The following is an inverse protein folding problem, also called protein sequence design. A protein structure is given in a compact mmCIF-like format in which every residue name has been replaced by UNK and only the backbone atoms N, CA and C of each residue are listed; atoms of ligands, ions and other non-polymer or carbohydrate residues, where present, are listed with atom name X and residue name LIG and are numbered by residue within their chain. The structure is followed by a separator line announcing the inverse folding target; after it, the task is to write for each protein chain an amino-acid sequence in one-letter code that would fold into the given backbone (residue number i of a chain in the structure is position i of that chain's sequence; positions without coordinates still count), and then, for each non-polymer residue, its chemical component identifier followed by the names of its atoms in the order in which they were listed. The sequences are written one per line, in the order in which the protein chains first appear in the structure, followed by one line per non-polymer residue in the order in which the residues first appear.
data_IF_415867146713
#
_entry.id   IF_415867146713
#
_cell.length_a   1.000
_cell.length_b   1.000
_cell.length_c   1.000
_cell.angle_alpha   90.00
_cell.angle_beta   90.00
_cell.angle_gamma   90.00
#
_symmetry.space_group_name_H-M   'P 1'
#
loop_
_entity.id
_entity.type
_entity.pdbx_description
1 polymer ?
#
# COMPACT_ATOMS: atom_id res chain seq x y z
N UNK A 1 -14.04 6.98 24.93
CA UNK A 1 -15.16 6.30 23.95
C UNK A 1 -14.63 6.97 22.61
N UNK A 2 -14.01 7.56 22.34
CA UNK A 2 -12.64 8.07 21.28
C UNK A 2 -11.16 7.18 21.07
N UNK A 3 -11.08 6.27 22.38
CA UNK A 3 -10.15 4.95 22.54
C UNK A 3 -10.30 4.17 21.72
N UNK A 4 -11.81 3.98 21.46
CA UNK A 4 -12.30 2.43 21.61
C UNK A 4 -12.94 2.05 20.21
N UNK A 5 -13.23 3.74 19.88
CA UNK A 5 -13.63 3.94 18.69
C UNK A 5 -12.20 3.98 17.64
N UNK A 6 -11.43 4.82 17.87
CA UNK A 6 -10.24 4.89 17.63
C UNK A 6 -9.49 3.53 17.19
N UNK A 7 -9.93 2.38 18.12
CA UNK A 7 -8.80 0.74 18.06
C UNK A 7 -9.67 -0.04 17.19
N UNK A 8 -11.17 0.26 16.78
CA UNK A 8 -11.58 -0.58 15.59
C UNK A 8 -11.01 0.16 14.37
N UNK A 9 -10.85 1.29 14.47
CA UNK A 9 -10.19 2.15 13.03
C UNK A 9 -8.55 2.02 13.52
N UNK A 10 -8.05 1.72 14.58
CA UNK A 10 -6.73 1.99 14.04
C UNK A 10 -6.03 0.85 13.11
N UNK A 11 -6.85 -0.35 12.77
CA UNK A 11 -6.70 -1.26 12.06
C UNK A 11 -6.85 -0.71 10.39
N UNK A 12 -7.76 0.20 9.87
CA UNK A 12 -7.93 1.25 9.67
C UNK A 12 -8.00 2.85 9.23
N UNK A 13 -6.54 3.21 9.42
CA UNK A 13 -6.56 4.84 8.82
C UNK A 13 -6.09 5.84 10.25
N UNK A 14 -4.50 5.98 9.94
CA UNK A 14 -3.91 7.37 10.18
C UNK A 14 -3.75 8.02 9.05
N UNK A 15 -5.15 9.27 8.49
CA UNK A 15 -4.87 10.13 7.54
C UNK A 15 -5.06 11.03 8.05
N UNK A 16 -4.06 12.39 7.83
CA UNK A 16 -5.03 14.06 7.58
C UNK A 16 -3.44 14.35 7.42
N UNK A 17 -2.96 14.54 5.96
CA UNK A 17 -2.84 16.15 5.70
C UNK A 17 -2.67 16.39 4.04
N UNK A 18 -3.24 17.18 3.56
CA UNK A 18 -2.94 17.65 1.97
C UNK A 18 -1.64 17.79 1.65
N UNK A 19 -1.29 16.95 0.49
CA UNK A 19 0.25 16.90 -0.59
C UNK A 19 0.66 15.90 0.44
N UNK A 20 0.21 14.43 0.29
CA UNK A 20 0.90 13.36 0.26
C UNK A 20 -0.24 11.99 0.11
N UNK A 21 1.00 10.95 -0.79
CA UNK A 21 0.07 9.94 -0.73
C UNK A 21 -1.24 9.04 0.27
N UNK A 22 -1.57 9.42 -0.21
CA UNK A 22 -3.04 8.99 0.77
C UNK A 22 -3.61 7.51 1.41
N UNK A 23 -3.33 6.98 2.37
CA UNK A 23 -3.75 5.21 2.72
C UNK A 23 -4.30 4.41 1.49
N UNK A 24 -4.12 3.85 0.64
CA UNK A 24 -5.12 3.36 -0.09
C UNK A 24 -5.37 2.13 0.19
N UNK A 25 -5.72 1.16 1.02
CA UNK A 25 -5.71 -0.38 1.18
C UNK A 25 -6.84 -1.49 0.97
N UNK A 26 -6.70 -1.89 -0.28
CA UNK A 26 -8.15 -2.86 -0.04
C UNK A 26 -8.89 -2.30 -1.94
N UNK A 27 -10.08 -3.14 -2.39
CA UNK A 27 -10.20 -2.54 -3.51
C UNK A 27 -11.44 -1.46 -3.81
N UNK A 28 -11.23 -0.86 -4.66
CA UNK A 28 -12.01 0.49 -4.86
C UNK A 28 -13.50 1.25 -4.25
N UNK A 29 -14.32 0.13 -4.05
CA UNK A 29 -15.19 -0.06 -3.10
C UNK A 29 -14.78 0.37 -1.41
N UNK A 30 -14.01 -0.46 -1.28
CA UNK A 30 -13.73 -0.34 0.34
C UNK A 30 -12.54 0.76 0.57
N UNK A 31 -12.15 1.35 -0.22
CA UNK A 31 -11.35 2.81 -0.04
C UNK A 31 -12.28 4.07 -0.02
N UNK A 32 -12.98 3.83 -0.88
CA UNK A 32 -14.29 4.72 -1.01
C UNK A 32 -15.46 4.84 0.23
N UNK A 33 -15.50 3.64 0.60
CA UNK A 33 -15.95 3.44 2.10
C UNK A 33 -15.61 3.94 3.23
N UNK A 34 -14.36 3.83 3.26
CA UNK A 34 -13.62 4.64 4.46
C UNK A 34 -13.79 5.86 4.11
N UNK A 35 -13.17 6.66 2.62
CA UNK A 35 -13.29 7.90 2.58
C UNK A 35 -14.85 8.50 3.07
N UNK A 36 -16.14 8.19 2.72
CA UNK A 36 -17.43 8.25 2.98
C UNK A 36 -17.88 8.16 4.46
N UNK A 37 -17.08 7.33 4.95
CA UNK A 37 -17.33 7.08 6.58
C UNK A 37 -16.28 7.74 7.47
N UNK A 38 -15.34 8.46 6.86
CA UNK A 38 -14.58 9.57 6.98
C UNK A 38 -15.42 10.72 7.46
N UNK A 39 -16.21 11.25 6.63
CA UNK A 39 -16.64 12.32 6.32
C UNK A 39 -18.21 12.09 7.23
N UNK A 40 -19.15 10.81 7.42
CA UNK A 40 -19.97 10.71 7.73
C UNK A 40 -19.93 10.20 9.49
N UNK A 41 -18.55 9.68 9.97
CA UNK A 41 -18.64 9.17 10.86
C UNK A 41 -18.91 10.46 12.26
N UNK A 42 -18.44 11.86 12.06
CA UNK A 42 -18.31 12.61 13.12
C UNK A 42 -19.90 13.40 12.93
N UNK A 43 -20.60 13.66 12.30
CA UNK A 43 -22.10 13.31 12.13
C UNK A 43 -23.01 12.58 12.72
N UNK A 44 -22.97 11.56 12.19
CA UNK A 44 -23.38 10.23 13.38
C UNK A 44 -23.28 9.95 14.46
N UNK A 45 -21.70 10.66 15.19
CA UNK A 45 -21.82 10.41 16.70
C UNK A 45 -22.63 11.76 17.26
N UNK A 46 -22.35 13.04 16.58
CA UNK A 46 -23.51 13.89 16.91
C UNK A 46 -24.96 13.85 16.99
N UNK A 47 -25.49 13.44 16.00
CA UNK A 47 -26.74 12.60 15.97
C UNK A 47 -27.36 11.59 17.43
N UNK A 48 -26.55 10.59 17.07
CA UNK A 48 -26.89 9.06 17.51
C UNK A 48 -26.39 9.07 18.46
N UNK A 49 -24.89 9.19 18.81
CA UNK A 49 -24.89 9.17 20.39
C UNK A 49 -25.52 9.63 21.65
N UNK A 50 -25.45 10.83 21.39
CA UNK A 50 -26.78 11.33 22.56
C UNK A 50 -28.01 10.22 22.94
N UNK A 51 -28.68 9.60 21.73
CA UNK A 51 -29.79 9.46 21.75
C UNK A 51 -29.98 7.85 22.27
N UNK A 52 -28.77 7.70 22.50
CA UNK A 52 -28.70 6.05 23.08
C UNK A 52 -29.02 6.11 24.45
N UNK A 53 -30.04 5.78 24.99
CA UNK A 53 -30.65 5.57 26.20
C UNK A 53 -30.07 3.96 26.36
N UNK A 54 -28.67 3.84 27.15
CA UNK A 54 -28.30 2.33 27.68
C UNK A 54 -27.04 2.87 28.38
N UNK A 55 -26.73 1.37 29.21
CA UNK A 55 -25.54 1.44 30.17
C UNK A 55 -24.61 1.41 29.36
N UNK A 56 -22.93 1.99 29.89
CA UNK A 56 -22.00 1.76 29.23
C UNK A 56 -21.39 0.80 28.03
N UNK A 57 -21.70 -0.46 28.33
CA UNK A 57 -21.09 -1.09 27.69
C UNK A 57 -22.44 -1.55 26.42
N UNK A 58 -23.10 -1.69 26.71
CA UNK A 58 -24.55 -1.60 25.97
C UNK A 58 -24.33 -0.22 25.07
N UNK A 59 -24.63 0.44 25.52
CA UNK A 59 -23.97 2.00 24.60
C UNK A 59 -22.80 1.64 23.21
N UNK A 60 -22.09 0.60 23.64
CA UNK A 60 -20.68 0.89 22.97
C UNK A 60 -21.20 0.13 21.87
N UNK A 61 -22.26 -1.22 21.86
CA UNK A 61 -22.76 -2.58 21.34
C UNK A 61 -23.20 -1.69 20.07
N UNK A 62 -24.48 -1.48 20.79
CA UNK A 62 -25.07 -0.73 20.20
C UNK A 62 -24.93 0.48 19.03
N UNK A 63 -23.74 1.31 19.35
CA UNK A 63 -22.59 1.61 18.30
C UNK A 63 -22.11 1.66 17.58
N UNK A 64 -21.37 0.45 17.47
CA UNK A 64 -20.09 -0.16 17.15
C UNK A 64 -21.56 -0.90 15.67
N UNK A 65 -22.51 -1.79 16.06
CA UNK A 65 -23.02 -2.43 15.25
C UNK A 65 -23.98 -0.91 14.23
N UNK A 66 -24.18 -0.04 14.88
CA UNK A 66 -24.92 0.91 13.94
C UNK A 66 -23.59 1.53 12.95
N UNK A 67 -22.45 1.77 13.29
CA UNK A 67 -21.24 2.07 12.48
C UNK A 67 -21.21 0.75 11.41
N UNK A 68 -20.81 -0.07 11.56
CA UNK A 68 -20.88 -1.53 10.87
C UNK A 68 -21.95 -1.18 10.14
N UNK A 69 -23.24 -0.97 10.48
CA UNK A 69 -24.43 -1.11 9.72
C UNK A 69 -24.47 -0.04 8.49
N UNK A 70 -23.96 0.83 8.94
CA UNK A 70 -23.64 2.06 7.92
C UNK A 70 -23.03 1.72 7.05
N UNK A 71 -21.44 1.43 7.62
CA UNK A 71 -20.48 0.85 6.95
C UNK A 71 -20.96 -0.03 5.51
N UNK A 72 -21.33 -1.06 6.11
CA UNK A 72 -22.54 -2.19 5.13
C UNK A 72 -23.03 -1.32 3.90
N UNK A 73 -24.25 -0.49 4.53
CA UNK A 73 -25.09 0.21 3.47
C UNK A 73 -24.38 1.47 2.71
N UNK A 74 -22.94 1.84 3.21
CA UNK A 74 -22.23 2.72 2.38
C UNK A 74 -21.13 1.75 1.11
N UNK A 75 -20.85 0.42 1.81
CA UNK A 75 -20.14 -0.72 0.44
C UNK A 75 -21.13 -0.72 -0.52
N UNK A 76 -22.37 -1.62 0.02
CA UNK A 76 -23.40 -1.58 -0.54
C UNK A 76 -23.94 -0.63 -1.96
N UNK A 77 -23.83 0.54 -1.43
CA UNK A 77 -24.15 1.62 -2.45
C UNK A 77 -23.60 2.05 -3.81
N UNK A 78 -22.30 2.33 -3.19
CA UNK A 78 -21.07 2.49 -3.68
C UNK A 78 -20.56 1.04 -4.42
N UNK A 79 -20.82 0.02 -4.50
CA UNK A 79 -20.87 -0.99 -5.68
C UNK A 79 -21.81 -1.24 -6.66
N UNK A 80 -23.14 -0.57 -6.13
CA UNK A 80 -23.77 -0.57 -7.02
C UNK A 80 -23.46 0.78 -8.11
N UNK A 81 -23.40 2.12 -7.43
CA UNK A 81 -22.99 3.14 -8.45
C UNK A 81 -21.67 2.87 -9.09
N UNK A 82 -20.53 2.35 -8.74
CA UNK A 82 -19.58 2.08 -9.13
C UNK A 82 -19.60 1.14 -10.28
N UNK A 83 -20.03 0.41 -10.23
CA UNK A 83 -20.73 -0.66 -10.93
C UNK A 83 -21.05 0.19 -12.20
N UNK A 84 -22.49 0.22 -12.42
CA UNK A 84 -23.02 1.28 -13.38
C UNK A 84 -22.24 3.07 -13.92
N UNK A 85 -21.32 3.42 -12.95
CA UNK A 85 -20.17 4.16 -13.71
C UNK A 85 -19.19 3.54 -14.48
N UNK A 86 -18.55 2.19 -13.89
CA UNK A 86 -17.62 1.39 -14.59
C UNK A 86 -18.29 1.40 -15.88
N UNK A 87 -19.44 0.51 -16.59
CA UNK A 87 -19.90 0.44 -17.75
C UNK A 87 -20.18 1.66 -18.37
N UNK A 88 -20.62 2.68 -18.18
CA UNK A 88 -21.01 3.96 -18.81
C UNK A 88 -19.06 4.38 -19.36
N UNK A 89 -18.25 4.65 -18.44
CA UNK A 89 -17.09 4.47 -19.23
C UNK A 89 -16.28 4.11 -20.10
N UNK A 90 -16.35 2.56 -20.21
CA UNK A 90 -16.20 1.57 -20.71
C UNK A 90 -16.90 2.09 -22.27
N UNK A 91 -18.07 2.50 -22.46
CA UNK A 91 -19.17 2.49 -23.37
C UNK A 91 -17.99 4.24 -24.01
N UNK A 92 -18.03 4.74 -23.40
CA UNK A 92 -17.27 5.96 -23.83
C UNK A 92 -16.28 5.80 -24.25
N UNK A 93 -15.11 5.41 -23.42
CA UNK A 93 -13.82 5.04 -23.70
C UNK A 93 -13.36 4.74 -25.16
N UNK A 94 -14.60 3.18 -25.61
CA UNK A 94 -14.38 3.06 -26.83
C UNK A 94 -15.44 3.49 -27.91
N UNK A 95 -16.26 4.74 -27.78
CA UNK A 95 -16.56 5.32 -28.46
C UNK A 95 -15.29 6.78 -29.11
N UNK A 96 -14.62 6.93 -27.67
CA UNK A 96 -13.73 7.89 -27.43
C UNK A 96 -12.26 7.63 -28.32
N UNK A 97 -11.94 5.99 -28.08
CA UNK A 97 -10.91 5.39 -29.25
C UNK A 97 -10.22 5.40 -30.38
N UNK A 98 -11.87 5.75 -31.12
CA UNK A 98 -11.74 6.28 -32.67
C UNK A 98 -11.35 7.81 -32.72
N UNK A 99 -12.00 8.57 -31.83
CA UNK A 99 -11.26 9.97 -32.11
C UNK A 99 -9.81 9.89 -31.27
N UNK A 100 -9.69 9.47 -30.51
CA UNK A 100 -8.22 9.59 -30.07
C UNK A 100 -7.35 9.09 -31.07
N UNK A 101 -7.83 7.99 -31.70
CA UNK A 101 -6.59 7.33 -32.30
C UNK A 101 -6.51 8.51 -34.48
N UNK A 102 -7.71 9.05 -34.32
CA UNK A 102 -7.85 10.11 -35.91
C UNK A 102 -7.50 11.40 -35.24
N UNK A 103 -6.96 11.79 -34.11
CA UNK A 103 -7.19 12.63 -33.92
C UNK A 103 -5.13 13.10 -32.83
N UNK A 104 -4.58 11.54 -32.78
CA UNK A 104 -3.50 11.51 -32.14
C UNK A 104 -2.06 12.02 -32.16
N UNK A 105 -1.87 12.74 -33.48
CA UNK A 105 -1.07 13.68 -34.07
C UNK A 105 -1.71 15.48 -33.53
N UNK A 106 -2.65 15.89 -33.61
CA UNK A 106 -3.04 16.86 -32.68
C UNK A 106 -2.83 16.62 -31.10
N UNK A 107 -3.59 16.03 -30.43
CA UNK A 107 -3.29 15.60 -29.39
C UNK A 107 -1.76 15.96 -28.88
N UNK A 108 -0.99 14.71 -29.58
CA UNK A 108 0.26 15.15 -29.11
C UNK A 108 1.34 16.78 -29.29
N UNK A 109 0.64 17.30 -30.59
CA UNK A 109 1.47 18.38 -30.64
C UNK A 109 0.65 19.39 -28.96
N UNK A 110 -0.81 19.35 -28.97
CA UNK A 110 -1.08 20.23 -27.72
C UNK A 110 -0.42 19.81 -27.01
N UNK A 111 -0.06 18.30 -26.60
CA UNK A 111 0.49 17.81 -24.94
C UNK A 111 1.70 18.83 -25.07
N UNK A 112 2.38 19.06 -26.63
CA UNK A 112 3.82 19.42 -26.20
C UNK A 112 3.63 20.93 -26.06
N UNK A 113 2.77 21.71 -27.02
CA UNK A 113 2.89 23.25 -26.53
C UNK A 113 2.47 23.34 -24.96
N UNK A 114 1.43 23.30 -24.57
CA UNK A 114 1.48 22.76 -22.78
C UNK A 114 2.29 22.63 -22.02
N UNK A 115 2.91 21.77 -22.18
CA UNK A 115 3.80 20.79 -22.00
C UNK A 115 5.15 22.42 -21.72
N UNK A 116 5.88 22.69 -22.69
CA UNK A 116 6.20 24.08 -23.02
C UNK A 116 6.17 25.49 -22.34
N UNK A 117 4.54 25.59 -22.26
CA UNK A 117 4.48 26.80 -21.32
C UNK A 117 4.19 26.57 -20.66
N UNK A 118 4.27 25.46 -19.73
CA UNK A 118 3.59 25.49 -17.47
C UNK A 118 5.45 25.52 -17.84
N UNK A 119 6.12 24.01 -18.63
CA UNK A 119 7.53 24.91 -18.14
C UNK A 119 8.20 26.08 -18.11
N UNK A 120 8.27 26.47 -19.07
CA UNK A 120 8.34 27.76 -19.14
C UNK A 120 8.10 28.89 -18.12
N UNK A 121 6.80 28.69 -17.30
CA UNK A 121 6.22 29.25 -15.85
C UNK A 121 6.93 28.84 -14.79
N UNK A 122 7.00 27.25 -14.98
CA UNK A 122 7.65 26.68 -13.71
C UNK A 122 8.96 26.58 -13.08
N UNK A 123 9.72 26.12 -14.18
CA UNK A 123 11.15 25.69 -14.16
C UNK A 123 11.61 26.29 -13.12
N UNK A 124 11.90 27.74 -13.54
CA UNK A 124 12.62 28.84 -12.41
C UNK A 124 12.18 28.36 -11.47
N UNK A 125 11.25 28.61 -10.40
CA UNK A 125 10.69 28.52 -8.86
C UNK A 125 10.71 26.85 -8.68
N UNK A 126 10.67 25.77 -9.25
CA UNK A 126 11.00 24.57 -9.10
C UNK A 126 12.20 24.40 -8.99
N UNK A 127 13.16 25.00 -9.60
CA UNK A 127 14.62 24.39 -9.44
C UNK A 127 14.94 25.01 -8.58
N UNK A 128 14.55 26.17 -8.04
CA UNK A 128 15.08 26.75 -7.08
C UNK A 128 14.55 26.03 -5.38
N UNK A 129 13.22 25.71 -5.40
CA UNK A 129 12.56 24.97 -4.19
C UNK A 129 13.80 23.60 -4.21
N UNK A 130 13.44 22.79 -5.00
CA UNK A 130 14.61 21.29 -5.42
C UNK A 130 16.08 21.63 -4.99
N UNK A 131 16.66 23.02 -5.21
CA UNK A 131 17.58 23.05 -4.84
C UNK A 131 18.32 23.27 -3.18
N UNK A 132 17.11 24.08 -3.14
CA UNK A 132 17.39 24.53 -1.37
C UNK A 132 16.23 23.83 -0.88
N UNK A 133 15.31 23.30 -0.77
CA UNK A 133 14.13 22.49 -0.03
C UNK A 133 14.36 20.96 -0.50
N UNK A 134 15.05 20.54 -1.08
CA UNK A 134 14.92 18.85 -1.43
C UNK A 134 16.34 18.39 -1.96
N UNK A 135 17.25 18.91 -2.81
CA UNK A 135 18.51 18.46 -2.75
C UNK A 135 19.70 18.11 -1.47
N UNK A 136 19.95 18.92 -1.09
CA UNK A 136 20.61 19.46 0.51
C UNK A 136 20.02 18.03 1.13
N UNK A 137 18.99 17.28 1.11
CA UNK A 137 18.66 16.54 2.23
C UNK A 137 18.35 14.95 1.65
N UNK A 138 18.39 14.72 0.16
CA UNK A 138 17.83 13.76 -0.92
C UNK A 138 18.84 12.77 -0.15
N UNK A 139 20.02 12.72 0.13
CA UNK A 139 21.44 11.72 0.22
C UNK A 139 21.16 10.73 1.47
N UNK A 140 20.84 12.12 2.43
CA UNK A 140 20.59 11.27 3.82
C UNK A 140 19.26 10.85 4.35
N UNK A 141 18.67 11.08 3.19
CA UNK A 141 16.79 10.19 3.22
C UNK A 141 17.22 9.03 2.52
N UNK A 142 17.76 8.86 1.18
CA UNK A 142 18.46 7.70 0.66
C UNK A 142 19.20 6.45 1.73
N UNK A 143 19.88 7.58 2.09
CA UNK A 143 21.03 6.67 2.71
C UNK A 143 19.86 6.12 4.30
N UNK A 144 19.51 6.54 4.84
CA UNK A 144 18.06 6.16 6.53
C UNK A 144 17.31 5.19 5.61
N UNK A 145 16.91 5.76 4.83
CA UNK A 145 15.75 5.03 3.66
C UNK A 145 16.26 3.10 3.84
N UNK A 146 17.63 2.92 2.79
CA UNK A 146 18.28 2.24 2.19
C UNK A 146 18.69 1.02 2.97
N UNK A 147 19.13 1.86 4.00
CA UNK A 147 20.06 0.49 5.18
C UNK A 147 18.84 -0.58 5.58
N UNK A 148 17.88 -0.31 5.81
CA UNK A 148 16.52 -1.25 6.64
C UNK A 148 16.06 -2.24 5.42
N UNK A 149 16.22 -1.42 4.24
CA UNK A 149 15.41 -2.12 2.86
C UNK A 149 16.74 -3.05 3.22
N UNK A 150 17.53 -2.88 2.68
CA UNK A 150 18.93 -3.65 2.08
C UNK A 150 18.93 -4.66 3.15
N UNK A 151 18.77 -5.03 4.60
CA UNK A 151 19.42 -5.67 5.36
C UNK A 151 18.32 -6.31 5.55
N UNK A 152 16.88 -5.84 5.43
CA UNK A 152 15.58 -7.25 5.50
C UNK A 152 16.09 -8.21 3.74
N UNK A 153 16.02 -7.63 2.86
CA UNK A 153 16.64 -8.57 1.24
C UNK A 153 17.86 -9.56 1.87
N UNK A 154 18.63 -8.88 2.26
CA UNK A 154 19.97 -9.50 2.83
C UNK A 154 19.79 -10.58 3.63
N UNK A 155 18.91 -10.61 4.74
CA UNK A 155 17.97 -11.70 5.27
C UNK A 155 17.37 -12.28 4.60
N UNK A 156 16.69 -12.14 3.61
CA UNK A 156 15.83 -13.08 2.77
C UNK A 156 16.78 -13.38 2.08
N UNK A 157 18.06 -13.34 1.46
CA UNK A 157 18.36 -14.08 0.97
C UNK A 157 19.46 -15.06 1.79
N UNK A 158 19.94 -14.73 2.58
CA UNK A 158 20.87 -15.52 3.62
C UNK A 158 19.72 -17.27 4.09
N UNK A 159 18.13 -16.53 4.12
CA UNK A 159 17.47 -17.70 4.74
C UNK A 159 17.33 -19.09 3.59
N UNK A 160 17.27 -18.26 2.37
CA UNK A 160 17.20 -18.91 1.16
C UNK A 160 18.46 -19.44 0.59
N UNK A 161 19.40 -18.89 1.21
CA UNK A 161 20.95 -19.98 0.90
C UNK A 161 20.95 -20.59 2.26
N UNK A 162 20.59 -20.64 3.84
CA UNK A 162 20.61 -21.63 4.88
C UNK A 162 19.48 -22.48 4.39
N UNK A 163 18.27 -22.41 3.89
CA UNK A 163 17.19 -23.57 3.26
C UNK A 163 18.04 -24.36 2.17
N UNK A 164 18.85 -23.72 1.22
CA UNK A 164 19.07 -24.73 0.46
C UNK A 164 20.51 -25.48 0.73
N UNK A 165 21.29 -24.80 1.68
CA UNK A 165 22.34 -25.62 2.59
C UNK A 165 21.74 -27.06 2.85
N UNK A 166 20.35 -26.94 3.63
CA UNK A 166 20.29 -28.11 4.17
C UNK A 166 19.24 -28.91 3.72
N UNK A 167 18.92 -28.92 2.36
CA UNK A 167 18.52 -29.84 1.28
C UNK A 167 19.61 -30.32 1.00
N UNK A 168 20.28 -29.65 0.52
CA UNK A 168 22.05 -30.61 -0.03
C UNK A 168 22.30 -31.42 1.26
N UNK A 169 22.35 -31.05 2.52
CA UNK A 169 22.90 -31.98 3.40
C UNK A 169 21.51 -33.18 3.60
N UNK A 170 20.25 -32.61 3.48
CA UNK A 170 19.25 -33.58 3.99
C UNK A 170 19.35 -35.37 2.55
N UNK A 171 19.40 -34.66 1.45
CA UNK A 171 19.44 -35.44 -0.15
C UNK A 171 21.00 -35.16 -0.79
N UNK A 172 21.73 -36.42 0.04
CA UNK A 172 23.69 -36.22 -0.64
C UNK A 172 23.44 -37.55 -1.39
N UNK A 173 22.42 -38.45 -1.49
CA UNK A 173 22.46 -39.41 -1.84
C UNK A 173 21.70 -39.58 -4.01
N UNK A 174 21.46 -38.03 -3.94
CA UNK A 174 20.65 -37.84 -5.43
C UNK A 174 19.51 -38.65 -5.89
N UNK A 175 18.55 -38.08 -6.46
CA UNK A 175 17.47 -38.43 -7.11
C UNK A 175 16.26 -38.09 -6.54
N UNK A 176 14.81 -37.69 -7.20
CA UNK A 176 13.91 -37.25 -7.27
C UNK A 176 13.01 -37.69 -6.47
N UNK A 177 13.16 -37.79 -5.03
CA UNK A 177 11.84 -38.76 -3.85
C UNK A 177 11.02 -37.83 -3.59
N UNK A 178 9.30 -38.35 -3.48
CA UNK A 178 8.30 -37.48 -2.56
C UNK A 178 8.77 -36.78 -1.64
N UNK A 179 9.67 -37.56 -0.92
CA UNK A 179 10.36 -36.34 -0.07
C UNK A 179 10.88 -35.29 -0.13
N UNK A 180 11.81 -35.42 -1.34
CA UNK A 180 12.50 -34.12 -2.23
C UNK A 180 11.29 -33.20 -2.08
N UNK A 181 10.27 -33.51 -3.23
CA UNK A 181 9.05 -32.83 -3.69
C UNK A 181 8.10 -32.46 -2.64
N UNK A 182 8.39 -32.55 -1.23
CA UNK A 182 7.63 -32.13 -0.07
C UNK A 182 8.67 -31.07 0.45
N UNK A 183 9.91 -31.58 0.41
CA UNK A 183 10.96 -30.29 1.23
C UNK A 183 10.75 -29.07 0.27
N UNK A 184 11.16 -29.02 -1.01
CA UNK A 184 10.82 -28.41 -1.96
C UNK A 184 9.62 -27.30 -1.89
N UNK A 185 8.57 -28.17 -1.94
CA UNK A 185 7.08 -27.48 -1.73
C UNK A 185 7.13 -26.57 -0.01
N UNK A 186 7.91 -27.32 1.01
CA UNK A 186 7.78 -26.33 2.05
C UNK A 186 8.72 -24.90 2.22
N UNK A 187 9.68 -25.22 1.44
CA UNK A 187 10.62 -24.04 0.66
C UNK A 187 9.83 -22.98 0.44
N UNK A 188 8.79 -23.29 -0.65
CA UNK A 188 8.11 -22.28 -1.19
C UNK A 188 7.17 -21.05 -0.13
N UNK A 189 7.07 -21.90 1.02
CA UNK A 189 6.59 -20.84 2.05
C UNK A 189 7.06 -20.56 3.11
N UNK A 190 8.26 -20.13 2.96
CA UNK A 190 9.12 -20.05 4.32
C UNK A 190 8.78 -18.75 5.26
N UNK A 191 9.32 -18.71 6.59
CA UNK A 191 9.24 -17.84 7.35
C UNK A 191 9.92 -16.43 7.49
N UNK A 192 9.09 -15.23 6.34
CA UNK A 192 9.84 -14.25 6.73
C UNK A 192 9.93 -13.02 7.53
N UNK A 193 9.76 -13.89 8.97
CA UNK A 193 9.01 -12.79 9.99
C UNK A 193 10.73 -11.94 10.57
N UNK A 194 11.92 -12.81 10.41
CA UNK A 194 12.79 -11.79 10.23
C UNK A 194 13.29 -10.72 9.27
N UNK A 195 12.86 -11.22 8.31
CA UNK A 195 13.12 -10.03 7.50
C UNK A 195 12.01 -8.82 7.73
N UNK A 196 10.87 -9.15 7.84
CA UNK A 196 9.69 -8.51 8.50
C UNK A 196 10.29 -7.79 9.69
N UNK A 197 11.33 -7.68 10.58
CA UNK A 197 11.90 -7.16 11.69
C UNK A 197 12.14 -6.54 11.46
N UNK A 198 13.32 -6.74 10.45
CA UNK A 198 14.51 -6.02 9.99
C UNK A 198 13.74 -4.75 8.91
N UNK A 199 12.98 -4.82 8.16
CA UNK A 199 12.38 -3.83 7.58
C UNK A 199 10.84 -2.77 8.45
N UNK A 200 10.82 -3.47 9.21
CA UNK A 200 10.48 -2.52 10.74
C UNK A 200 10.92 -1.41 11.33
N UNK A 201 12.44 -1.28 11.49
CA UNK A 201 12.91 -0.75 11.98
C UNK A 201 13.26 0.74 10.91
N UNK A 202 12.48 0.53 9.97
CA UNK A 202 12.31 2.20 9.32
C UNK A 202 11.06 3.16 9.56
N UNK A 203 10.42 2.59 10.55
CA UNK A 203 9.27 2.94 11.52
C UNK A 203 10.27 4.15 12.63
N UNK A 204 11.15 3.63 12.99
CA UNK A 204 12.29 3.89 14.27
C UNK A 204 12.97 5.04 13.75
N UNK A 205 13.18 4.69 12.34
CA UNK A 205 14.30 5.88 11.68
C UNK A 205 13.62 7.09 10.74
N UNK A 206 12.61 6.61 10.12
CA UNK A 206 11.54 7.54 9.51
C UNK A 206 10.80 8.69 10.27
N UNK A 207 10.74 8.33 11.59
CA UNK A 207 10.38 9.25 12.52
C UNK A 207 11.13 10.82 12.26
N UNK A 208 12.36 10.80 12.20
CA UNK A 208 12.86 12.20 12.26
C UNK A 208 12.57 12.83 10.75
N UNK A 209 12.30 11.66 9.70
CA UNK A 209 12.19 12.60 8.69
C UNK A 209 10.53 12.71 8.52
N UNK A 210 9.79 12.71 9.61
CA UNK A 210 8.48 12.98 9.31
C UNK A 210 8.19 14.50 9.56
N UNK A 211 8.96 14.67 10.79
CA UNK A 211 9.32 15.99 11.25
C UNK A 211 9.85 16.98 10.28
N UNK A 212 10.80 16.43 9.77
CA UNK A 212 11.62 17.53 8.42
C UNK A 212 10.69 17.30 7.36
N UNK A 213 10.32 16.73 6.38
CA UNK A 213 9.76 16.81 5.66
C UNK A 213 7.96 16.58 5.43
N UNK A 214 7.18 16.29 7.07
CA UNK A 214 5.57 15.66 6.66
C UNK A 214 5.67 14.55 6.19
N UNK A 215 6.89 13.34 6.58
CA UNK A 215 6.49 11.97 5.60
C UNK A 215 5.37 11.16 6.51
N UNK A 216 4.34 11.19 5.64
CA UNK A 216 2.90 10.78 6.44
C UNK A 216 2.79 9.32 6.35
N UNK A 217 3.60 8.55 5.17
CA UNK A 217 3.43 7.38 4.46
C UNK A 217 4.35 6.34 5.31
N UNK A 218 5.11 6.33 6.20
CA UNK A 218 6.51 5.17 6.79
C UNK A 218 5.75 3.91 6.34
N UNK A 219 3.96 4.13 7.23
CA UNK A 219 3.22 2.48 6.86
C UNK A 219 3.16 1.86 5.55
N UNK A 220 3.17 2.62 4.62
CA UNK A 220 2.76 2.08 3.28
C UNK A 220 4.30 1.55 2.84
N UNK A 221 5.15 2.41 3.01
CA UNK A 221 6.31 2.20 2.58
C UNK A 221 7.25 0.79 2.89
N UNK A 222 7.00 0.95 4.22
CA UNK A 222 7.06 -0.63 5.06
C UNK A 222 6.62 -1.92 4.15
N UNK A 223 5.06 -1.40 4.12
CA UNK A 223 4.22 -2.60 3.52
C UNK A 223 4.74 -2.95 1.85
N UNK A 224 4.80 -2.02 1.28
CA UNK A 224 5.49 -2.18 -0.38
C UNK A 224 6.58 -2.83 -0.06
N UNK A 225 7.51 -2.44 0.59
CA UNK A 225 9.01 -3.68 0.80
C UNK A 225 8.76 -4.52 1.38
N UNK A 226 8.40 -4.86 1.96
CA UNK A 226 7.58 -6.33 2.58
C UNK A 226 6.99 -6.67 1.51
N UNK A 227 5.82 -6.31 0.51
CA UNK A 227 5.28 -7.00 -0.58
C UNK A 227 6.51 -7.37 -1.79
N UNK A 228 7.19 -6.22 -2.00
CA UNK A 228 8.58 -6.54 -3.11
C UNK A 228 9.55 -8.01 -2.41
N UNK A 229 9.85 -7.94 -1.44
CA UNK A 229 10.14 -9.05 -0.59
C UNK A 229 9.75 -10.56 -0.99
N UNK A 230 8.48 -10.11 -0.65
CA UNK A 230 7.33 -11.45 -0.65
C UNK A 230 7.93 -12.06 -1.75
N UNK A 231 7.33 -10.96 -2.94
CA UNK A 231 7.42 -11.38 -4.45
C UNK A 231 8.80 -11.84 -5.03
N UNK A 232 9.90 -11.27 -4.87
CA UNK A 232 11.62 -11.24 -5.24
C UNK A 232 11.34 -12.71 -4.36
N UNK A 233 11.14 -13.48 -3.20
CA UNK A 233 11.61 -14.29 -2.62
C UNK A 233 10.60 -15.56 -3.50
N UNK A 234 9.28 -15.24 -3.75
CA UNK A 234 8.16 -16.04 -4.02
C UNK A 234 9.23 -16.57 -5.36
N UNK A 235 9.42 -15.21 -6.37
CA UNK A 235 10.36 -15.98 -7.66
C UNK A 235 11.46 -16.74 -7.12
N UNK A 236 12.27 -16.95 -6.44
CA UNK A 236 13.62 -16.95 -5.84
C UNK A 236 13.00 -18.82 -6.18
N UNK A 237 11.95 -18.68 -5.09
CA UNK A 237 11.79 -20.52 -4.69
C UNK A 237 11.23 -21.08 -6.12
N UNK A 238 10.05 -20.26 -6.79
CA UNK A 238 9.62 -20.64 -8.07
C UNK A 238 10.66 -21.23 -8.71
N UNK A 239 11.79 -20.40 -9.15
CA UNK A 239 12.93 -20.90 -9.93
C UNK A 239 13.92 -21.84 -9.49
N UNK A 240 14.12 -21.95 -8.15
CA UNK A 240 14.88 -23.31 -7.45
C UNK A 240 13.86 -24.51 -7.90
N UNK A 241 12.51 -24.34 -7.66
CA UNK A 241 11.70 -25.48 -8.14
C UNK A 241 12.11 -25.92 -9.49
N UNK A 242 11.93 -25.41 -10.46
CA UNK A 242 12.10 -24.94 -12.06
C UNK A 242 13.37 -25.42 -12.12
N UNK A 243 14.26 -25.21 -11.35
CA UNK A 243 15.45 -25.91 -11.70
C UNK A 243 16.07 -27.54 -11.48
N UNK A 244 15.48 -27.72 -10.27
CA UNK A 244 15.51 -28.71 -10.00
C UNK A 244 14.30 -30.00 -10.16
N UNK A 245 13.02 -29.92 -10.85
CA UNK A 245 12.00 -30.56 -11.11
C UNK A 245 12.00 -30.28 -12.52
#
# INVERSE_FOLDING_TARGET
MHTLVGRMFTNISYVCVCVGVRRCVGVCVQVLANLVMEELLPSLEKDMLPRLKAKKTERKRVWFATIEAAYILVQECLLEGLSVLKEECKTAACQQEVLIRSDMDLILHSRTYLEGKLRASVSEPAEKFCSEGVQPYLASILEELMGPISSGFQEARLLSDNQMDQLCQDFQEGGVTDKLKQALAKLSKPNLLSCYQRINSLHDQLHDLQERFGFSNISNLVHSTQIDLQQVHTHTNSCIQTVLV
#
